data_IF_176194682914
#
_entry.id   IF_176194682914
#
_cell.length_a   1.000
_cell.length_b   1.000
_cell.length_c   1.000
_cell.angle_alpha   90.00
_cell.angle_beta   90.00
_cell.angle_gamma   90.00
#
_symmetry.space_group_name_H-M   'P 1'
#
loop_
_entity.id
_entity.type
_entity.pdbx_description
1 polymer ?
#
# COMPACT_ATOMS: atom_id res chain seq x y z
N UNK A 1 -18.34 -36.18 -17.77
CA UNK A 1 -18.17 -35.90 -16.55
C UNK A 1 -16.64 -34.84 -16.12
N UNK A 2 -17.00 -33.74 -16.22
CA UNK A 2 -15.76 -32.81 -15.55
C UNK A 2 -15.07 -33.05 -14.29
N UNK A 3 -14.35 -33.43 -13.69
CA UNK A 3 -13.94 -33.14 -12.17
C UNK A 3 -13.41 -32.13 -12.28
N UNK A 4 -14.07 -31.60 -11.26
CA UNK A 4 -14.32 -30.27 -10.47
C UNK A 4 -12.98 -30.94 -9.39
N UNK A 5 -11.79 -29.74 -9.44
CA UNK A 5 -10.82 -30.09 -8.26
C UNK A 5 -10.93 -29.02 -6.77
N UNK A 6 -11.74 -28.40 -6.86
CA UNK A 6 -12.27 -27.75 -5.79
C UNK A 6 -13.70 -28.15 -5.24
N UNK A 7 -14.39 -28.23 -4.41
CA UNK A 7 -15.69 -28.08 -3.96
C UNK A 7 -15.82 -27.02 -3.24
N UNK A 8 -17.25 -26.76 -3.43
CA UNK A 8 -17.64 -25.32 -2.60
C UNK A 8 -18.51 -26.15 -1.47
N UNK A 9 -19.05 -27.48 -1.13
CA UNK A 9 -19.51 -28.25 0.00
C UNK A 9 -19.09 -29.35 0.22
N UNK A 10 -19.13 -29.63 1.76
CA UNK A 10 -18.12 -31.14 2.09
C UNK A 10 -19.18 -32.39 2.11
N UNK A 11 -20.61 -32.08 2.34
CA UNK A 11 -21.89 -32.29 2.18
C UNK A 11 -22.11 -33.27 1.22
N UNK A 12 -21.51 -33.12 0.07
CA UNK A 12 -22.07 -33.42 -1.24
C UNK A 12 -21.24 -34.68 -1.54
N UNK A 13 -19.93 -34.95 -0.48
CA UNK A 13 -19.20 -36.39 -0.34
C UNK A 13 -19.61 -36.83 0.27
N UNK A 14 -19.22 -38.69 -0.03
CA UNK A 14 -19.23 -39.83 1.02
C UNK A 14 -18.66 -39.64 2.43
N UNK A 15 -19.21 -40.01 3.24
CA UNK A 15 -18.51 -39.82 4.70
C UNK A 15 -16.92 -40.10 4.83
N UNK A 16 -17.12 -41.62 4.48
CA UNK A 16 -15.25 -42.27 4.26
C UNK A 16 -14.70 -41.25 3.29
N UNK A 17 -14.89 -40.43 2.22
CA UNK A 17 -13.97 -39.58 2.03
C UNK A 17 -13.79 -38.20 2.57
N UNK A 18 -14.46 -37.83 3.24
CA UNK A 18 -14.74 -36.45 3.37
C UNK A 18 -13.20 -35.82 4.19
N UNK A 19 -12.77 -36.60 5.54
CA UNK A 19 -11.30 -36.80 5.39
C UNK A 19 -10.37 -36.56 4.67
N UNK A 20 -10.11 -36.70 3.48
CA UNK A 20 -9.10 -36.66 2.59
C UNK A 20 -9.37 -35.61 1.57
N UNK A 21 -10.28 -34.52 2.05
CA UNK A 21 -10.33 -32.74 1.78
C UNK A 21 -9.90 -32.25 2.72
N UNK A 22 -8.99 -31.35 2.68
CA UNK A 22 -8.90 -29.94 3.47
C UNK A 22 -9.42 -28.80 3.20
N UNK A 23 -10.04 -27.87 3.98
CA UNK A 23 -9.90 -26.60 4.15
C UNK A 23 -8.51 -25.23 3.50
N UNK A 24 -9.10 -25.00 2.41
CA UNK A 24 -8.17 -24.35 1.57
C UNK A 24 -8.96 -22.94 1.29
N UNK A 25 -8.17 -21.36 1.31
CA UNK A 25 -8.79 -19.98 0.79
C UNK A 25 -8.53 -19.80 -0.68
N UNK A 26 -9.13 -19.68 -1.37
CA UNK A 26 -8.95 -19.15 -3.17
C UNK A 26 -10.06 -18.25 -3.24
N UNK A 27 -9.05 -16.74 -2.93
CA UNK A 27 -9.58 -15.46 -2.73
C UNK A 27 -10.75 -15.38 -1.33
N UNK A 28 -11.96 -15.13 -1.93
CA UNK A 28 -12.86 -14.74 -0.72
C UNK A 28 -13.51 -16.09 -0.20
N UNK A 29 -13.51 -17.30 -1.14
CA UNK A 29 -13.93 -18.58 -1.10
C UNK A 29 -13.32 -19.04 0.01
N UNK A 30 -14.18 -19.96 0.99
CA UNK A 30 -13.57 -21.80 1.17
C UNK A 30 -13.37 -22.16 0.14
N UNK A 31 -12.55 -23.55 -0.23
CA UNK A 31 -12.95 -24.58 -0.90
C UNK A 31 -12.11 -25.86 -0.74
N UNK A 32 -12.89 -26.71 -0.90
CA UNK A 32 -12.23 -27.49 -0.22
C UNK A 32 -11.59 -29.04 -0.90
N UNK A 33 -10.30 -28.93 -0.75
CA UNK A 33 -9.08 -29.55 -1.63
C UNK A 33 -8.19 -31.04 -1.27
N UNK A 34 -8.81 -31.87 -2.39
CA UNK A 34 -7.50 -33.02 -2.17
C UNK A 34 -6.32 -33.25 -1.78
N UNK A 35 -6.48 -33.61 -0.16
CA UNK A 35 -5.04 -33.66 0.52
C UNK A 35 -4.93 -35.59 0.58
N UNK A 36 -4.18 -35.69 -0.40
CA UNK A 36 -3.60 -37.33 -0.60
C UNK A 36 -2.15 -37.32 -0.60
N UNK A 37 -1.62 -38.08 0.12
CA UNK A 37 -0.05 -37.96 0.13
C UNK A 37 0.27 -38.11 -1.22
N UNK A 38 1.27 -37.70 -2.02
CA UNK A 38 2.05 -38.29 -3.10
C UNK A 38 0.81 -38.43 -4.38
N UNK A 39 0.02 -37.58 -4.16
CA UNK A 39 -1.10 -37.28 -5.75
C UNK A 39 -0.27 -36.65 -7.12
N UNK A 40 0.81 -35.82 -6.65
CA UNK A 40 1.19 -34.75 -7.33
C UNK A 40 2.35 -36.17 -8.31
N UNK A 41 3.05 -36.81 -7.71
CA UNK A 41 3.77 -38.07 -8.08
C UNK A 41 3.01 -39.27 -8.83
N UNK A 42 1.35 -39.40 -9.03
CA UNK A 42 0.50 -40.65 -9.53
C UNK A 42 1.30 -40.25 -11.28
N UNK A 43 1.32 -41.08 -11.68
CA UNK A 43 1.60 -41.38 -13.34
C UNK A 43 0.39 -40.40 -14.21
N UNK A 44 -0.73 -40.75 -13.49
CA UNK A 44 -2.04 -39.79 -14.43
C UNK A 44 -2.30 -39.02 -14.10
N UNK A 45 -1.61 -37.90 -12.99
CA UNK A 45 -2.13 -36.51 -12.64
C UNK A 45 -0.81 -35.86 -12.86
N UNK A 46 0.77 -36.61 -12.90
CA UNK A 46 1.64 -35.67 -13.85
C UNK A 46 1.86 -34.96 -14.96
N UNK A 47 1.34 -35.59 -15.64
CA UNK A 47 0.58 -35.15 -16.86
C UNK A 47 -0.12 -33.98 -16.69
N UNK A 48 -1.37 -34.01 -16.28
CA UNK A 48 -2.25 -32.91 -15.74
C UNK A 48 -1.45 -31.36 -15.52
N UNK A 49 -0.24 -32.03 -14.52
CA UNK A 49 0.33 -31.10 -13.52
C UNK A 49 1.37 -30.23 -14.59
N UNK A 50 1.97 -30.73 -15.29
CA UNK A 50 3.23 -30.79 -16.21
C UNK A 50 2.39 -30.01 -17.40
N UNK A 51 1.02 -30.06 -17.96
CA UNK A 51 0.45 -29.84 -19.17
C UNK A 51 -0.04 -28.57 -18.19
N UNK A 52 -0.65 -28.11 -17.68
CA UNK A 52 -1.46 -27.30 -16.93
C UNK A 52 -0.34 -26.09 -16.23
N UNK A 53 0.96 -26.43 -16.36
CA UNK A 53 2.18 -25.75 -15.80
C UNK A 53 2.73 -24.74 -16.99
N UNK A 54 2.72 -26.03 -18.07
CA UNK A 54 2.61 -25.08 -19.46
C UNK A 54 1.44 -24.26 -20.33
N UNK A 55 0.42 -24.52 -19.70
CA UNK A 55 -0.71 -23.41 -19.97
C UNK A 55 -0.27 -22.23 -19.44
N UNK A 56 -0.07 -22.00 -18.27
CA UNK A 56 0.01 -20.78 -17.38
C UNK A 56 1.64 -20.08 -17.76
N UNK A 57 2.36 -21.01 -18.32
CA UNK A 57 3.85 -20.89 -19.04
C UNK A 57 3.41 -20.20 -20.07
N UNK A 58 2.68 -20.66 -20.60
CA UNK A 58 2.31 -19.83 -22.32
C UNK A 58 1.35 -18.69 -21.99
N UNK A 59 0.00 -18.60 -21.28
CA UNK A 59 -0.57 -17.72 -20.82
C UNK A 59 0.35 -16.47 -20.35
N UNK A 60 0.95 -16.60 -19.49
CA UNK A 60 2.23 -15.18 -19.07
C UNK A 60 2.62 -14.75 -19.78
N UNK A 61 3.42 -15.84 -21.01
CA UNK A 61 4.22 -15.13 -22.61
C UNK A 61 3.02 -14.32 -23.06
N UNK A 62 2.07 -14.82 -23.27
CA UNK A 62 1.26 -14.32 -24.42
C UNK A 62 0.59 -12.98 -23.54
N UNK A 63 0.20 -12.94 -22.44
CA UNK A 63 0.05 -11.40 -21.66
C UNK A 63 0.98 -10.96 -21.52
N UNK A 64 2.66 -11.36 -21.27
CA UNK A 64 3.80 -10.24 -21.56
C UNK A 64 3.37 -10.07 -23.29
N UNK A 65 3.39 -10.11 -24.07
CA UNK A 65 3.79 -10.03 -25.55
C UNK A 65 2.09 -9.19 -25.87
N UNK A 66 1.13 -9.59 -25.22
CA UNK A 66 -0.15 -8.22 -25.56
C UNK A 66 0.00 -7.31 -24.90
N UNK A 67 0.47 -7.00 -23.59
CA UNK A 67 1.31 -5.93 -22.92
C UNK A 67 2.46 -5.16 -23.76
N UNK A 68 3.40 -5.53 -24.08
CA UNK A 68 4.38 -5.14 -25.03
C UNK A 68 3.99 -4.52 -26.44
N UNK A 69 3.22 -5.35 -27.13
CA UNK A 69 2.23 -4.88 -28.16
C UNK A 69 1.45 -3.58 -28.09
N UNK A 70 0.53 -3.84 -26.78
CA UNK A 70 -0.26 -2.43 -26.58
C UNK A 70 0.77 -1.15 -25.78
N UNK A 71 1.60 -1.49 -25.35
CA UNK A 71 2.96 -0.64 -24.71
C UNK A 71 3.00 0.10 -26.18
N UNK A 72 3.18 -0.64 -27.68
CA UNK A 72 4.16 0.00 -28.64
C UNK A 72 2.71 0.47 -29.37
N UNK A 73 1.74 -0.13 -29.74
CA UNK A 73 0.23 0.85 -30.21
C UNK A 73 0.50 1.95 -29.74
N UNK A 74 0.19 1.83 -28.72
CA UNK A 74 0.02 2.81 -27.48
C UNK A 74 0.84 4.51 -27.90
N UNK A 75 1.92 4.16 -28.29
CA UNK A 75 3.17 4.85 -28.25
C UNK A 75 3.16 5.24 -29.85
N UNK A 76 2.58 4.87 -30.72
CA UNK A 76 2.32 4.62 -32.17
C UNK A 76 0.99 6.20 -32.22
N UNK A 77 1.26 7.06 -32.82
CA UNK A 77 0.13 8.35 -33.23
C UNK A 77 -1.33 7.71 -33.74
N UNK A 78 -2.46 8.16 -33.39
CA UNK A 78 -3.67 7.49 -33.81
C UNK A 78 -3.80 7.91 -35.50
N UNK A 79 -3.24 8.35 -36.08
CA UNK A 79 -3.27 8.51 -37.42
C UNK A 79 -1.77 7.70 -38.00
N UNK A 80 -1.21 6.81 -37.27
CA UNK A 80 -0.17 6.09 -38.16
C UNK A 80 -0.30 5.29 -39.12
N UNK A 81 -0.11 6.01 -40.70
CA UNK A 81 -0.21 4.51 -41.56
C UNK A 81 0.97 3.84 -41.76
N UNK A 82 0.26 2.39 -41.18
CA UNK A 82 1.40 1.36 -42.09
C UNK A 82 1.92 1.17 -43.12
N UNK A 83 0.69 1.30 -43.72
CA UNK A 83 1.18 0.94 -45.67
C UNK A 83 1.62 2.56 -46.11
N UNK A 84 0.98 3.36 -45.55
CA UNK A 84 1.87 4.57 -46.33
C UNK A 84 3.56 4.54 -45.84
N UNK A 85 4.07 4.51 -44.85
CA UNK A 85 5.05 4.06 -44.21
C UNK A 85 6.07 3.23 -44.81
N UNK A 86 5.05 1.57 -45.06
CA UNK A 86 6.43 0.61 -45.71
C UNK A 86 6.21 0.95 -47.25
N UNK A 87 5.19 1.72 -47.69
CA UNK A 87 5.57 2.27 -49.52
C UNK A 87 6.88 3.46 -49.73
N UNK A 88 6.76 4.02 -48.50
CA UNK A 88 7.47 5.49 -48.13
C UNK A 88 9.66 4.36 -48.37
N UNK A 89 9.24 3.50 -47.57
CA UNK A 89 10.52 3.00 -47.13
C UNK A 89 11.06 2.06 -48.40
N UNK A 90 10.25 1.70 -48.74
CA UNK A 90 10.33 0.87 -50.47
C UNK A 90 10.64 1.75 -51.62
N UNK A 91 10.39 3.01 -51.31
CA UNK A 91 10.51 3.89 -52.71
C UNK A 91 9.79 4.18 -53.57
N UNK A 92 8.10 3.82 -53.58
CA UNK A 92 7.30 3.80 -54.48
C UNK A 92 6.18 4.99 -54.43
N UNK A 93 7.20 6.01 -53.73
CA UNK A 93 6.68 7.46 -53.78
C UNK A 93 7.25 8.23 -54.68
N UNK A 94 6.69 8.86 -55.94
CA UNK A 94 6.89 9.31 -57.33
C UNK A 94 7.76 10.78 -56.26
N UNK A 95 8.92 11.06 -57.21
CA UNK A 95 10.11 12.20 -56.32
C UNK A 95 10.16 12.37 -54.93
N UNK A 96 11.60 12.16 -54.46
CA UNK A 96 12.02 11.65 -53.41
C UNK A 96 11.32 12.90 -52.35
N UNK A 97 11.50 14.37 -52.71
CA UNK A 97 10.71 15.57 -52.04
C UNK A 97 9.63 15.18 -51.58
N UNK A 98 8.00 14.84 -52.21
CA UNK A 98 7.43 14.91 -51.72
C UNK A 98 7.25 13.81 -50.56
N UNK A 99 7.60 12.68 -50.76
CA UNK A 99 7.07 11.83 -50.01
C UNK A 99 7.98 11.97 -48.70
N UNK A 100 9.45 12.69 -48.84
CA UNK A 100 10.16 13.07 -47.61
C UNK A 100 9.27 14.16 -47.00
N UNK A 101 8.87 15.18 -47.21
CA UNK A 101 7.97 16.05 -47.04
C UNK A 101 6.79 15.49 -45.71
N UNK A 102 5.99 14.21 -46.73
CA UNK A 102 4.48 13.65 -45.80
C UNK A 102 5.32 13.10 -44.63
N UNK A 103 6.36 12.31 -44.65
CA UNK A 103 7.10 11.80 -43.55
C UNK A 103 7.48 12.81 -42.55
N UNK A 104 8.26 13.58 -43.10
CA UNK A 104 8.54 14.84 -41.98
C UNK A 104 6.99 15.15 -41.36
N UNK A 105 6.37 15.73 -42.12
CA UNK A 105 5.03 15.78 -41.65
C UNK A 105 4.08 15.47 -40.47
N UNK A 106 4.30 13.62 -41.08
CA UNK A 106 3.93 12.45 -40.14
C UNK A 106 4.39 12.62 -38.84
N UNK A 107 6.02 12.70 -38.77
CA UNK A 107 6.81 12.55 -37.43
C UNK A 107 6.93 14.25 -36.84
N UNK A 108 6.44 15.00 -37.34
CA UNK A 108 6.11 16.33 -36.96
C UNK A 108 5.07 16.27 -36.00
N UNK A 109 3.76 15.65 -36.88
CA UNK A 109 2.32 15.31 -35.69
C UNK A 109 2.67 14.47 -34.83
N UNK A 110 2.98 13.13 -34.87
CA UNK A 110 3.53 12.21 -34.23
C UNK A 110 4.00 12.71 -33.13
N UNK A 111 5.15 13.66 -33.23
CA UNK A 111 6.10 14.33 -32.25
C UNK A 111 5.01 15.42 -31.18
N UNK A 112 4.36 16.22 -31.92
CA UNK A 112 2.96 16.98 -31.15
C UNK A 112 2.17 16.64 -30.34
N UNK A 113 1.66 14.77 -30.93
CA UNK A 113 0.77 14.22 -30.28
C UNK A 113 1.57 13.93 -29.04
N UNK A 114 2.84 13.28 -29.38
CA UNK A 114 3.45 12.85 -27.86
C UNK A 114 3.76 13.59 -26.57
N UNK A 115 3.89 14.78 -27.23
CA UNK A 115 4.60 15.92 -26.39
C UNK A 115 2.88 16.21 -26.05
N UNK A 116 1.83 16.45 -26.23
CA UNK A 116 0.45 16.59 -26.21
C UNK A 116 0.03 15.69 -24.86
N UNK A 117 0.51 14.00 -25.12
CA UNK A 117 0.26 13.05 -24.25
C UNK A 117 0.63 13.30 -23.50
N UNK A 118 1.88 13.24 -23.16
CA UNK A 118 3.41 13.54 -22.33
C UNK A 118 2.71 14.62 -21.18
N UNK A 119 2.34 15.62 -21.76
CA UNK A 119 1.66 17.48 -21.06
C UNK A 119 0.83 17.17 -20.35
N UNK A 120 -0.44 15.96 -20.90
CA UNK A 120 -1.52 15.94 -20.08
C UNK A 120 -1.14 14.48 -19.02
N UNK A 121 -0.61 13.43 -19.52
CA UNK A 121 0.04 12.57 -18.74
C UNK A 121 0.67 13.31 -17.26
N UNK A 122 1.21 14.27 -17.33
CA UNK A 122 1.90 14.70 -16.09
C UNK A 122 1.11 15.72 -15.65
N UNK A 123 0.61 16.73 -16.19
CA UNK A 123 -0.95 16.81 -15.46
C UNK A 123 -1.40 16.23 -14.50
N UNK A 124 -1.93 14.88 -15.34
CA UNK A 124 -2.46 13.68 -14.13
C UNK A 124 -1.71 13.42 -13.17
N UNK A 125 -0.84 13.04 -13.72
CA UNK A 125 0.19 12.34 -11.86
C UNK A 125 0.26 13.57 -11.47
N UNK A 126 0.74 14.80 -11.80
CA UNK A 126 0.56 15.71 -10.64
C UNK A 126 -1.12 16.20 -10.05
N UNK A 127 -1.81 16.06 -10.66
CA UNK A 127 -3.10 16.05 -9.59
C UNK A 127 -3.07 15.13 -8.73
N UNK A 128 -2.84 13.92 -9.30
CA UNK A 128 -3.25 12.62 -8.52
C UNK A 128 -1.73 12.54 -6.99
N UNK A 129 -0.72 13.36 -7.40
CA UNK A 129 0.21 13.62 -6.36
C UNK A 129 -0.01 14.91 -5.08
N UNK A 130 -0.76 15.34 -5.60
CA UNK A 130 -1.32 17.13 -4.91
C UNK A 130 -2.32 16.29 -4.12
N UNK A 131 -3.55 15.44 -4.47
CA UNK A 131 -4.60 14.42 -3.83
C UNK A 131 -4.20 14.04 -2.70
N UNK A 132 -2.92 12.65 -3.27
CA UNK A 132 -2.09 12.37 -2.42
C UNK A 132 -1.43 12.87 -1.13
N UNK A 133 -1.06 13.53 -1.13
CA UNK A 133 0.20 14.57 -0.84
C UNK A 133 -1.00 15.37 0.42
N UNK A 134 -1.79 16.28 0.30
CA UNK A 134 -3.28 16.25 1.04
C UNK A 134 -4.03 15.53 2.15
N UNK A 135 -4.30 14.04 1.57
CA UNK A 135 -4.69 13.22 2.18
C UNK A 135 -3.53 12.81 3.56
N UNK A 136 -2.65 12.53 3.01
CA UNK A 136 -1.34 12.38 3.79
C UNK A 136 -1.12 13.25 4.90
N UNK A 137 -0.77 14.90 4.27
CA UNK A 137 -0.52 15.85 5.35
C UNK A 137 -2.10 16.28 6.51
N UNK A 138 -2.86 15.70 5.76
CA UNK A 138 -3.91 16.03 6.68
C UNK A 138 -4.48 14.75 7.92
N UNK A 139 -3.61 13.51 7.32
CA UNK A 139 -3.56 12.53 8.10
C UNK A 139 -2.73 12.47 9.59
N UNK A 140 -1.35 12.78 9.02
CA UNK A 140 -0.42 13.52 9.87
C UNK A 140 -0.77 13.97 10.88
N UNK A 141 -1.29 15.40 10.33
CA UNK A 141 -2.07 16.34 10.98
C UNK A 141 -2.89 16.12 12.03
N UNK A 142 -3.62 15.25 12.06
CA UNK A 142 -4.80 14.79 12.71
C UNK A 142 -4.51 13.45 13.64
N UNK A 143 -3.45 12.47 13.47
CA UNK A 143 -3.19 11.48 13.93
C UNK A 143 -2.53 12.24 15.07
N UNK A 144 -1.48 13.00 14.57
CA UNK A 144 -0.30 13.30 15.29
C UNK A 144 -0.78 14.59 16.50
N UNK A 145 -1.44 15.06 16.50
CA UNK A 145 -2.46 16.18 17.22
C UNK A 145 -3.17 15.36 18.14
N UNK A 146 -4.35 14.02 17.42
CA UNK A 146 -4.77 13.59 18.30
C UNK A 146 -4.01 12.41 19.03
N UNK A 147 -2.57 11.70 18.89
CA UNK A 147 -2.06 10.95 20.03
C UNK A 147 -1.36 11.91 21.07
N UNK A 148 -1.12 13.05 20.29
CA UNK A 148 -0.52 14.93 21.72
C UNK A 148 -1.52 14.75 22.27
N UNK A 149 -2.86 15.12 22.04
CA UNK A 149 -3.75 15.56 22.95
C UNK A 149 -4.13 14.35 23.82
N UNK A 150 -4.33 12.71 23.63
CA UNK A 150 -4.42 11.72 24.48
C UNK A 150 -3.38 11.79 25.48
N UNK A 151 -2.31 11.81 25.15
CA UNK A 151 -0.87 11.70 25.31
C UNK A 151 -0.99 12.90 27.05
N UNK A 152 -1.81 13.84 26.52
CA UNK A 152 -1.47 15.31 27.68
C UNK A 152 -2.75 14.95 28.75
N UNK A 153 -3.70 13.64 28.42
CA UNK A 153 -4.88 13.52 28.92
C UNK A 153 -6.24 14.41 28.92
N UNK A 154 -6.61 14.59 27.70
CA UNK A 154 -7.97 15.45 27.36
C UNK A 154 -9.03 14.29 27.88
N UNK A 155 -10.00 14.85 27.93
CA UNK A 155 -11.03 13.96 27.65
C UNK A 155 -11.48 13.56 26.59
N UNK A 156 -11.43 12.40 25.95
CA UNK A 156 -12.15 11.46 25.25
C UNK A 156 -13.39 12.29 24.16
N UNK A 157 -14.19 12.34 25.41
CA UNK A 157 -15.60 13.20 24.45
C UNK A 157 -15.41 14.68 24.27
N UNK A 158 -14.21 15.30 24.42
CA UNK A 158 -14.17 16.74 24.36
C UNK A 158 -12.94 16.52 22.86
N UNK A 159 -12.25 15.75 22.40
CA UNK A 159 -11.40 15.25 21.86
C UNK A 159 -11.19 15.90 20.57
N UNK A 160 -12.61 15.25 20.01
CA UNK A 160 -12.75 16.13 18.65
C UNK A 160 -13.12 17.49 18.55
N UNK A 161 -13.71 17.86 19.32
CA UNK A 161 -13.40 20.04 19.89
C UNK A 161 -12.28 20.52 19.82
N UNK A 162 -11.26 19.93 20.41
CA UNK A 162 -10.29 20.05 21.07
C UNK A 162 -9.14 19.65 19.45
N UNK A 163 -9.40 19.25 19.06
CA UNK A 163 -8.76 18.98 17.63
C UNK A 163 -9.51 19.91 16.11
N UNK A 164 -10.24 20.53 16.60
CA UNK A 164 -10.86 21.34 15.61
C UNK A 164 -10.08 22.53 15.72
N UNK A 165 -10.16 22.88 16.94
CA UNK A 165 -9.60 23.71 17.64
C UNK A 165 -8.08 24.38 16.96
N UNK A 166 -7.64 22.90 17.44
CA UNK A 166 -5.85 23.15 17.16
C UNK A 166 -5.09 22.96 15.48
N UNK A 167 -5.80 21.88 14.86
CA UNK A 167 -5.64 21.83 13.96
C UNK A 167 -5.22 22.59 12.59
N UNK A 168 -6.01 23.89 12.62
CA UNK A 168 -5.27 25.31 12.34
C UNK A 168 -4.43 25.68 12.21
N UNK A 169 -3.49 25.28 12.92
CA UNK A 169 -2.29 25.78 13.56
C UNK A 169 -1.57 25.06 13.48
N UNK A 170 -1.36 23.48 12.98
CA UNK A 170 -0.67 22.80 12.47
C UNK A 170 0.12 22.87 11.22
N UNK A 171 0.90 22.61 10.53
CA UNK A 171 1.62 22.62 9.38
C UNK A 171 2.93 21.30 9.24
N UNK A 172 2.29 20.73 7.95
CA UNK A 172 3.34 19.75 7.81
C UNK A 172 4.74 20.46 7.01
N UNK A 173 5.89 20.12 8.00
CA UNK A 173 7.35 20.07 7.13
C UNK A 173 7.67 18.95 6.37
N UNK A 174 8.05 19.29 5.19
CA UNK A 174 8.41 18.09 4.23
C UNK A 174 10.08 18.59 3.83
N UNK A 175 10.95 17.28 4.30
CA UNK A 175 12.23 17.58 4.34
C UNK A 175 12.65 16.91 3.22
N UNK A 176 13.73 17.15 2.47
CA UNK A 176 14.86 16.85 1.15
C UNK A 176 14.94 15.00 1.38
N UNK A 177 14.78 14.50 2.21
CA UNK A 177 14.31 13.04 2.21
C UNK A 177 13.08 12.33 2.21
N UNK A 178 11.93 13.15 1.82
CA UNK A 178 10.76 12.78 1.85
C UNK A 178 9.98 12.79 3.16
N UNK A 179 10.63 12.62 3.95
CA UNK A 179 10.03 12.72 5.27
C UNK A 179 9.29 13.97 5.80
N UNK A 180 7.99 13.66 6.40
CA UNK A 180 7.26 14.35 7.01
C UNK A 180 6.93 14.46 8.05
N UNK A 181 6.97 16.15 8.57
CA UNK A 181 6.95 16.12 10.59
C UNK A 181 5.31 17.25 10.73
N UNK A 182 4.63 17.06 11.48
CA UNK A 182 3.93 18.09 12.03
C UNK A 182 4.55 19.11 12.53
N UNK A 183 4.45 19.92 12.70
CA UNK A 183 5.03 21.45 12.91
C UNK A 183 3.90 22.28 13.44
N UNK A 184 4.13 23.38 14.31
CA UNK A 184 3.76 24.51 15.26
C UNK A 184 4.59 25.58 14.57
N UNK A 185 4.38 26.30 14.02
CA UNK A 185 4.83 27.76 14.00
C UNK A 185 4.49 28.87 14.73
N UNK A 186 5.63 29.06 15.29
CA UNK A 186 5.24 30.17 16.53
C UNK A 186 6.00 31.47 16.30
N UNK A 187 6.13 32.20 16.71
CA UNK A 187 6.78 33.56 16.92
C UNK A 187 8.27 33.04 17.46
N UNK A 188 8.79 31.98 18.29
CA UNK A 188 9.93 31.62 18.65
C UNK A 188 10.52 30.21 17.87
N UNK A 189 9.47 30.15 16.67
CA UNK A 189 10.51 29.70 15.31
C UNK A 189 9.45 28.06 15.74
N UNK A 190 10.03 26.81 14.71
CA UNK A 190 8.67 26.06 14.70
C UNK A 190 8.83 24.78 15.70
N UNK A 191 7.93 24.58 16.24
CA UNK A 191 7.78 23.68 17.55
C UNK A 191 7.50 22.27 17.13
N UNK A 192 7.29 21.00 17.60
CA UNK A 192 6.86 19.55 17.22
C UNK A 192 5.38 20.16 18.08
N UNK A 193 4.76 19.43 17.63
CA UNK A 193 2.82 19.59 18.10
C UNK A 193 2.88 19.18 19.32
N UNK A 194 3.51 17.96 19.75
CA UNK A 194 3.64 17.18 21.04
C UNK A 194 4.16 18.52 21.95
N UNK A 195 5.14 19.27 21.83
CA UNK A 195 5.36 20.55 22.88
C UNK A 195 4.11 21.74 22.82
N UNK A 196 3.80 21.84 21.51
CA UNK A 196 2.70 22.58 21.45
C UNK A 196 1.70 22.63 22.20
N UNK A 197 1.03 20.83 21.94
CA UNK A 197 0.18 20.22 22.98
C UNK A 197 0.44 20.66 24.46
N UNK A 198 1.28 20.38 25.14
CA UNK A 198 1.56 20.17 26.47
C UNK A 198 1.40 22.18 27.11
N UNK A 199 1.96 22.86 26.28
CA UNK A 199 1.81 23.87 26.50
C UNK A 199 0.22 24.31 26.61
N UNK A 200 -0.26 23.90 25.61
CA UNK A 200 -2.01 24.44 25.31
C UNK A 200 -2.44 23.97 26.47
N UNK A 201 -2.43 22.53 26.70
CA UNK A 201 -2.59 21.83 27.84
C UNK A 201 -2.32 22.47 29.57
N UNK A 202 -1.65 23.09 29.04
CA UNK A 202 -1.27 23.65 30.67
C UNK A 202 -2.05 25.35 31.15
N UNK A 203 -2.35 25.95 29.66
CA UNK A 203 -3.29 27.03 30.03
C UNK A 203 -4.40 27.08 29.39
N UNK A 204 -4.59 27.68 28.13
CA UNK A 204 -6.22 27.72 27.41
C UNK A 204 -7.16 26.12 27.36
N UNK A 205 -5.98 25.01 27.21
CA UNK A 205 -6.59 23.38 27.21
C UNK A 205 -6.80 23.24 28.37
N UNK A 206 -7.07 23.30 29.98
CA UNK A 206 -7.11 23.33 30.66
C UNK A 206 -8.87 22.44 31.25
N UNK A 207 -9.43 23.24 30.58
CA UNK A 207 -11.02 22.95 30.21
C UNK A 207 -11.06 21.43 29.83
N UNK A 208 -10.30 21.32 28.94
CA UNK A 208 -10.54 19.95 28.06
C UNK A 208 -9.99 18.43 28.55
N UNK A 209 -8.89 18.68 29.66
CA UNK A 209 -8.66 17.80 30.61
C UNK A 209 -9.67 16.87 31.35
N UNK A 210 -9.07 15.76 31.43
CA UNK A 210 -10.32 14.50 31.85
C UNK A 210 -10.16 15.24 33.86
N UNK A 211 -11.23 15.20 34.02
CA UNK A 211 -11.67 15.38 35.54
C UNK A 211 -10.90 14.79 36.68
N UNK A 212 -10.07 15.32 37.58
CA UNK A 212 -9.56 14.27 38.06
C UNK A 212 -10.41 12.81 39.42
N UNK A 213 -9.88 11.89 38.73
CA UNK A 213 -10.31 11.14 39.16
C UNK A 213 -10.29 10.80 41.16
N UNK A 214 -10.99 10.93 41.91
CA UNK A 214 -10.63 10.11 42.89
C UNK A 214 -11.33 11.80 44.32
N UNK A 215 -11.47 11.57 45.52
CA UNK A 215 -11.43 12.82 46.66
C UNK A 215 -10.20 12.79 46.56
N UNK A 216 -9.94 14.12 46.29
CA UNK A 216 -8.44 14.77 46.29
C UNK A 216 -7.65 14.79 45.42
N UNK A 217 -8.31 14.43 44.04
CA UNK A 217 -7.53 14.65 42.66
C UNK A 217 -7.15 15.95 42.23
N UNK A 218 -5.46 15.71 42.37
CA UNK A 218 -5.39 17.26 41.71
C UNK A 218 -5.01 16.61 40.27
N UNK A 219 -5.73 17.97 39.13
CA UNK A 219 -5.86 17.70 37.75
C UNK A 219 -4.11 17.04 37.18
N UNK A 220 -4.41 16.15 36.47
CA UNK A 220 -3.36 15.44 35.54
C UNK A 220 -1.94 16.80 35.15
N UNK A 221 -1.34 16.87 36.31
CA UNK A 221 -0.14 17.65 36.35
C UNK A 221 1.35 17.11 35.53
N UNK A 222 1.53 16.81 34.73
CA UNK A 222 2.57 16.40 33.97
C UNK A 222 3.95 15.28 34.43
N UNK A 223 3.14 14.34 35.32
CA UNK A 223 3.79 13.49 36.35
C UNK A 223 3.63 12.59 35.39
N UNK A 224 4.80 11.80 35.01
CA UNK A 224 5.01 10.59 34.07
C UNK A 224 4.29 9.32 34.21
N UNK A 225 3.73 8.93 33.22
CA UNK A 225 2.77 7.61 32.91
C UNK A 225 4.38 7.04 32.55
N UNK A 226 4.53 6.44 34.05
CA UNK A 226 5.15 4.99 33.82
C UNK A 226 4.62 4.39 32.95
N UNK A 227 5.34 4.44 31.67
CA UNK A 227 5.40 3.41 30.63
C UNK A 227 5.23 2.30 31.01
N UNK A 228 4.58 1.33 30.88
CA UNK A 228 4.28 -0.18 30.78
C UNK A 228 4.62 0.14 29.22
N UNK A 229 6.38 0.03 28.94
CA UNK A 229 6.92 -0.29 27.75
C UNK A 229 6.68 -2.01 27.70
N UNK A 230 5.73 -2.19 27.55
CA UNK A 230 5.07 -3.32 26.52
C UNK A 230 6.96 -3.96 25.93
N UNK A 231 7.40 -4.80 26.31
CA UNK A 231 8.56 -4.61 25.57
C UNK A 231 8.13 -5.00 24.07
N UNK A 232 8.25 -3.69 23.50
CA UNK A 232 8.72 -3.97 21.36
C UNK A 232 9.21 -5.45 21.42
N UNK A 233 8.83 -6.68 21.18
CA UNK A 233 9.19 -7.73 21.26
C UNK A 233 10.60 -8.08 20.60
N UNK A 234 11.78 -7.70 20.98
CA UNK A 234 13.18 -8.18 21.09
C UNK A 234 12.56 -9.71 20.96
N UNK A 235 13.08 -10.06 20.03
CA UNK A 235 13.64 -11.08 19.44
C UNK A 235 14.75 -11.65 19.36
N UNK A 236 15.70 -10.94 20.10
CA UNK A 236 17.15 -10.71 21.14
C UNK A 236 17.96 -10.62 19.72
N UNK A 237 18.83 -9.86 19.78
CA UNK A 237 19.74 -9.17 18.61
C UNK A 237 20.88 -9.95 19.00
N UNK A 238 21.63 -10.98 19.93
CA UNK A 238 22.02 -12.04 19.99
C UNK A 238 21.44 -13.49 20.61
N UNK A 239 22.34 -14.22 20.36
CA UNK A 239 21.89 -15.69 20.86
C UNK A 239 21.60 -16.01 22.13
N UNK A 240 22.81 -15.02 23.41
CA UNK A 240 21.84 -15.39 24.83
C UNK A 240 21.00 -14.29 25.09
N UNK A 241 20.64 -13.50 24.52
CA UNK A 241 19.01 -12.44 24.13
C UNK A 241 17.74 -13.56 24.09
N UNK A 242 17.98 -13.83 22.80
CA UNK A 242 17.19 -14.83 22.48
C UNK A 242 16.74 -16.47 23.32
N UNK A 243 17.87 -16.70 24.00
CA UNK A 243 17.48 -17.94 25.35
C UNK A 243 16.55 -17.72 25.71
N UNK A 244 17.35 -16.10 26.84
CA UNK A 244 16.46 -15.56 27.89
C UNK A 244 15.30 -15.06 27.55
N UNK A 245 14.83 -14.74 26.61
CA UNK A 245 13.37 -14.04 26.12
C UNK A 245 12.39 -15.90 25.95
N UNK A 246 12.89 -16.50 24.95
CA UNK A 246 12.67 -17.75 24.55
C UNK A 246 11.78 -18.45 26.34
N UNK A 247 13.07 -18.47 27.47
CA UNK A 247 12.58 -19.07 28.66
C UNK A 247 11.71 -18.28 29.27
N UNK A 248 11.87 -17.30 29.15
CA UNK A 248 10.75 -16.46 30.21
C UNK A 248 9.45 -15.75 29.34
N UNK A 249 9.32 -16.80 28.22
CA UNK A 249 7.52 -16.67 27.56
C UNK A 249 7.61 -17.90 27.97
N UNK A 250 8.24 -19.20 27.62
CA UNK A 250 7.97 -20.32 27.39
C UNK A 250 8.60 -21.47 28.63
N UNK A 251 8.06 -21.12 30.21
CA UNK A 251 8.72 -21.76 31.46
C UNK A 251 8.62 -22.74 31.34
N UNK A 252 7.85 -23.78 30.61
CA UNK A 252 8.02 -25.21 30.55
C UNK A 252 9.15 -25.50 29.26
N UNK A 253 9.61 -25.09 28.38
CA UNK A 253 10.82 -25.57 27.37
C UNK A 253 11.97 -25.27 28.19
N UNK A 254 12.30 -24.66 29.64
CA UNK A 254 13.30 -24.64 29.88
C UNK A 254 14.04 -25.62 31.10
N UNK A 255 13.27 -27.06 30.98
CA UNK A 255 13.55 -28.43 31.34
C UNK A 255 14.01 -29.54 30.72
N UNK A 256 14.49 -29.34 30.10
CA UNK A 256 14.69 -31.03 29.62
C UNK A 256 16.38 -30.67 29.04
#
# INVERSE_FOLDING_TARGET
>A
MGLKALLEKIDDLPEETRSLYMEQKAGDKTVYVLDIEDIDNHPKVRGVITANNENKRKRDEYKAKVDDLEARVSALPEDFDADEWARLKAGEGGKPDEAIQALKDQHAKAVEALKAKHAKDLADKDALIGERDGYIDRTLIDGGLKDALLDVGVNPDLLDGALASLRGNVKVQKADDGSRSAIVETDLGDVPVTDFVKEWAGGRGKAYLGKPSGPGGEGNNGGGRGGIKVPAGDFGGDRDARTKAIANKFPELSGN
#
